data_IF_693767518905
#
_entry.id   IF_693767518905
#
_cell.length_a   1.000
_cell.length_b   1.000
_cell.length_c   1.000
_cell.angle_alpha   90.00
_cell.angle_beta   90.00
_cell.angle_gamma   90.00
#
_symmetry.space_group_name_H-M   'P 1'
#
loop_
_entity.id
_entity.type
_entity.pdbx_description
1 polymer ?
#
# COMPACT_ATOMS: atom_id res chain seq x y z
N UNK A 1 85.82 6.11 -12.64
CA UNK A 1 85.15 6.46 -11.20
C UNK A 1 83.63 7.19 -11.66
N UNK A 2 82.56 6.10 -11.97
CA UNK A 2 81.43 6.45 -12.26
C UNK A 2 80.14 5.85 -11.44
N UNK A 3 80.03 6.43 -10.37
CA UNK A 3 78.77 6.15 -9.62
C UNK A 3 77.12 6.15 -10.36
N UNK A 4 76.71 4.85 -10.71
CA UNK A 4 75.28 4.16 -11.15
C UNK A 4 74.33 4.50 -10.19
N UNK A 5 73.52 5.31 -10.57
CA UNK A 5 72.35 5.88 -10.13
C UNK A 5 71.09 4.66 -10.34
N UNK A 6 71.03 3.80 -9.22
CA UNK A 6 70.08 2.86 -8.99
C UNK A 6 68.56 3.57 -9.52
N UNK A 7 67.72 4.00 -10.08
CA UNK A 7 66.37 4.13 -9.95
C UNK A 7 65.23 2.59 -9.03
N UNK A 8 64.18 3.17 -7.99
CA UNK A 8 63.65 1.94 -7.74
C UNK A 8 62.51 1.87 -7.94
N UNK A 9 62.48 0.48 -8.58
CA UNK A 9 61.34 0.30 -9.40
C UNK A 9 60.13 0.40 -8.22
N UNK A 10 59.25 1.19 -8.97
CA UNK A 10 57.77 1.16 -8.42
C UNK A 10 56.91 0.30 -9.23
N UNK A 11 56.56 -0.74 -8.56
CA UNK A 11 56.08 -2.24 -8.49
C UNK A 11 54.62 -2.10 -7.39
N UNK A 12 54.34 -1.35 -6.86
CA UNK A 12 52.87 -1.91 -6.27
C UNK A 12 51.90 -2.19 -6.46
N UNK A 13 52.11 -3.33 -6.19
CA UNK A 13 51.06 -4.25 -6.72
C UNK A 13 49.87 -3.86 -6.04
N UNK A 14 48.54 -3.27 -6.77
CA UNK A 14 47.37 -2.91 -6.35
C UNK A 14 46.92 -4.04 -5.88
N UNK A 15 46.35 -4.28 -4.91
CA UNK A 15 45.78 -5.72 -4.56
C UNK A 15 44.65 -5.67 -5.29
N UNK A 16 43.84 -6.88 -5.35
CA UNK A 16 42.84 -6.63 -6.15
C UNK A 16 41.31 -5.62 -4.83
N UNK A 17 41.18 -4.76 -5.64
CA UNK A 17 39.84 -4.32 -5.47
C UNK A 17 38.94 -5.18 -5.32
N UNK A 18 38.37 -5.20 -3.55
CA UNK A 18 37.55 -6.45 -3.43
C UNK A 18 36.17 -5.95 -3.91
N UNK A 19 35.69 -6.81 -5.64
CA UNK A 19 34.71 -6.32 -6.56
C UNK A 19 33.42 -6.66 -5.11
N UNK A 20 32.42 -5.32 -5.40
CA UNK A 20 31.09 -5.06 -4.31
C UNK A 20 30.02 -6.31 -4.85
N UNK A 21 29.73 -6.81 -3.79
CA UNK A 21 28.77 -7.95 -3.80
C UNK A 21 27.92 -7.37 -4.48
N UNK A 22 27.29 -8.78 -5.24
CA UNK A 22 26.20 -8.33 -6.27
C UNK A 22 25.03 -8.60 -5.88
N UNK A 23 23.99 -8.22 -5.83
CA UNK A 23 22.35 -8.21 -5.24
C UNK A 23 21.46 -8.23 -6.48
N UNK A 24 20.20 -8.93 -6.97
CA UNK A 24 19.56 -8.62 -7.55
C UNK A 24 18.39 -8.42 -6.23
N UNK A 25 17.45 -7.75 -6.86
CA UNK A 25 15.95 -7.05 -6.27
C UNK A 25 14.80 -7.32 -7.38
N UNK A 26 14.07 -8.20 -6.63
CA UNK A 26 12.79 -8.57 -7.33
C UNK A 26 11.63 -7.96 -7.22
N UNK A 27 10.93 -7.19 -8.21
CA UNK A 27 10.14 -6.37 -7.85
C UNK A 27 10.59 -4.74 -7.67
N UNK A 28 9.60 -4.11 -8.48
CA UNK A 28 10.11 -2.47 -8.23
C UNK A 28 8.63 -2.20 -7.35
N UNK A 29 8.10 -2.10 -6.46
CA UNK A 29 7.41 -1.40 -5.78
C UNK A 29 8.30 -0.57 -4.79
N UNK A 30 7.28 -0.17 -4.27
CA UNK A 30 8.05 0.99 -3.18
C UNK A 30 9.17 0.25 -2.30
N UNK A 31 9.03 -0.93 -1.57
CA UNK A 31 9.68 -1.97 -1.16
C UNK A 31 11.22 -2.22 -1.50
N UNK A 32 10.74 -2.73 -3.13
CA UNK A 32 11.98 -3.04 -3.91
C UNK A 32 12.47 -1.83 -3.97
N UNK A 33 12.53 -0.93 -5.02
CA UNK A 33 12.29 0.56 -5.44
C UNK A 33 13.88 1.07 -3.87
N UNK A 34 13.59 1.40 -2.64
CA UNK A 34 14.25 1.73 -1.58
C UNK A 34 14.84 0.61 -1.28
N UNK A 35 14.43 -0.71 -1.28
CA UNK A 35 15.95 -1.50 -0.77
C UNK A 35 17.14 -1.29 -1.90
N UNK A 36 17.07 -1.21 -3.28
CA UNK A 36 17.69 -1.04 -4.61
C UNK A 36 18.16 0.17 -4.37
N UNK A 37 17.66 1.18 -4.13
CA UNK A 37 18.62 2.65 -3.83
C UNK A 37 19.58 2.74 -2.73
N UNK A 38 19.02 1.83 -1.76
CA UNK A 38 20.52 1.87 -0.66
C UNK A 38 21.26 0.93 -0.44
N UNK A 39 20.87 -0.11 -1.25
CA UNK A 39 21.94 -1.34 -1.43
C UNK A 39 22.64 -0.46 -2.50
N UNK A 40 22.62 0.61 -3.52
CA UNK A 40 23.56 1.06 -4.57
C UNK A 40 24.74 1.68 -3.53
N UNK A 41 24.76 1.88 -2.54
CA UNK A 41 25.86 2.75 -1.88
C UNK A 41 27.27 1.55 -1.30
N UNK A 42 26.99 0.08 -1.57
CA UNK A 42 27.63 -0.48 -0.97
C UNK A 42 27.52 -1.79 -1.79
N UNK A 43 26.83 -2.27 -2.91
CA UNK A 43 26.58 -3.15 -3.42
C UNK A 43 26.49 -2.93 -4.90
N UNK A 44 26.47 -3.85 -5.91
CA UNK A 44 26.31 -3.77 -7.50
C UNK A 44 24.74 -4.31 -7.78
N UNK A 45 23.85 -3.76 -7.91
CA UNK A 45 22.35 -3.91 -7.67
C UNK A 45 21.89 -4.12 -9.01
N UNK A 46 21.14 -5.39 -9.14
CA UNK A 46 20.34 -5.23 -10.66
C UNK A 46 18.57 -5.45 -10.17
N UNK A 47 17.94 -4.31 -10.66
CA UNK A 47 16.54 -4.47 -10.27
C UNK A 47 15.39 -5.54 -11.61
N UNK A 48 15.01 -6.26 -11.46
CA UNK A 48 14.14 -7.05 -12.06
C UNK A 48 12.50 -6.71 -11.98
N UNK A 49 11.94 -6.08 -12.57
CA UNK A 49 10.78 -5.93 -12.96
C UNK A 49 9.86 -6.95 -13.99
N UNK A 50 8.96 -7.27 -14.14
CA UNK A 50 8.23 -8.70 -14.87
C UNK A 50 7.17 -7.47 -15.75
N UNK A 51 6.64 -6.29 -15.38
CA UNK A 51 5.68 -5.64 -15.67
C UNK A 51 7.08 -4.28 -16.67
N UNK A 52 6.19 -3.78 -17.66
CA UNK A 52 7.20 -2.28 -18.30
C UNK A 52 7.46 -1.29 -17.78
N UNK A 53 6.26 -1.39 -16.86
CA UNK A 53 5.92 -0.12 -15.36
C UNK A 53 6.69 -0.42 -14.52
N UNK A 54 7.53 0.46 -13.89
CA UNK A 54 7.61 0.39 -11.95
C UNK A 54 7.01 1.32 -11.45
N UNK A 55 7.44 0.69 -10.19
CA UNK A 55 6.30 1.46 -9.01
C UNK A 55 5.49 0.47 -8.78
N UNK A 56 4.68 -0.71 -8.82
CA UNK A 56 3.81 -1.11 -8.27
C UNK A 56 2.36 -0.47 -7.92
N UNK A 57 2.41 -0.62 -7.39
CA UNK A 57 0.73 0.54 -6.70
C UNK A 57 1.17 2.06 -6.83
N UNK A 58 2.31 2.60 -7.00
CA UNK A 58 2.40 3.70 -7.72
C UNK A 58 2.62 3.81 -9.00
N UNK A 59 1.21 4.00 -9.14
CA UNK A 59 0.76 4.33 -11.04
C UNK A 59 0.10 5.62 -11.09
N UNK A 60 1.08 6.30 -11.71
CA UNK A 60 0.24 7.62 -12.42
C UNK A 60 0.12 7.66 -13.89
N UNK A 61 -1.05 8.29 -14.83
CA UNK A 61 -1.88 8.12 -15.71
C UNK A 61 -1.73 9.92 -16.17
N UNK A 62 -1.19 10.32 -17.30
CA UNK A 62 -1.48 11.40 -17.78
C UNK A 62 -2.45 11.49 -18.98
N UNK A 63 -3.54 12.70 -18.27
CA UNK A 63 -4.53 12.69 -18.66
C UNK A 63 -4.46 14.20 -18.95
N UNK A 64 -5.07 14.24 -20.38
CA UNK A 64 -5.25 15.82 -21.29
C UNK A 64 -7.28 16.17 -21.02
N UNK A 65 -7.45 17.52 -20.16
CA UNK A 65 -8.91 17.28 -20.07
C UNK A 65 -9.44 18.29 -21.47
N UNK A 66 -10.58 18.29 -21.51
CA UNK A 66 -11.41 18.96 -22.39
C UNK A 66 -11.26 20.09 -22.64
N UNK A 67 -10.57 21.12 -21.67
CA UNK A 67 -9.93 22.27 -22.14
C UNK A 67 -8.31 22.09 -22.45
N UNK A 68 -7.54 21.77 -22.62
CA UNK A 68 -6.42 21.07 -22.95
C UNK A 68 -5.36 21.19 -22.11
N UNK A 69 -5.72 20.90 -20.57
CA UNK A 69 -5.17 21.15 -19.08
C UNK A 69 -4.48 19.65 -19.03
N UNK A 70 -3.38 19.36 -19.16
CA UNK A 70 -2.64 18.30 -18.51
C UNK A 70 -2.69 17.58 -16.97
N UNK A 71 -3.20 16.45 -16.90
CA UNK A 71 -3.21 15.84 -14.96
C UNK A 71 -2.78 14.97 -14.95
N UNK A 72 -1.88 14.77 -13.77
CA UNK A 72 -1.08 13.40 -13.59
C UNK A 72 -1.92 13.12 -12.74
N UNK A 73 -2.83 12.03 -13.29
CA UNK A 73 -3.85 11.36 -11.81
C UNK A 73 -3.56 10.04 -11.44
N UNK A 74 -2.83 10.03 -10.37
CA UNK A 74 -2.79 8.07 -9.48
C UNK A 74 -3.95 7.62 -9.35
N UNK A 75 -3.65 5.86 -9.58
CA UNK A 75 -5.05 5.33 -9.38
C UNK A 75 -4.56 4.05 -8.52
N UNK A 76 -3.36 3.76 -7.75
CA UNK A 76 -2.96 2.72 -6.85
C UNK A 76 -2.56 3.39 -5.14
N UNK A 77 -1.09 4.18 -5.33
CA UNK A 77 -0.99 5.16 -4.32
C UNK A 77 -0.90 6.38 -4.59
N UNK A 78 -1.85 7.22 -3.45
CA UNK A 78 -2.69 8.54 -3.54
C UNK A 78 -1.53 9.46 -2.63
N UNK A 79 -2.08 9.19 -1.05
CA UNK A 79 -2.10 9.59 -0.06
C UNK A 79 -0.79 9.22 1.30
N UNK A 80 -0.03 10.11 2.00
CA UNK A 80 0.44 10.02 2.94
C UNK A 80 0.21 11.02 4.15
N UNK A 81 0.67 10.88 5.83
CA UNK A 81 1.09 11.85 6.35
C UNK A 81 2.02 11.92 7.18
N UNK A 82 1.92 13.42 8.07
CA UNK A 82 3.01 13.52 8.60
C UNK A 82 3.27 12.70 9.55
N UNK A 83 2.23 12.21 10.29
CA UNK A 83 2.76 11.22 11.50
C UNK A 83 3.30 9.52 11.43
N UNK A 84 2.49 9.01 10.20
CA UNK A 84 2.43 7.46 10.00
C UNK A 84 3.20 6.80 9.21
N UNK A 85 4.01 7.94 8.06
CA UNK A 85 5.03 7.88 7.29
C UNK A 85 6.02 8.38 7.05
N UNK A 86 7.10 7.87 8.36
CA UNK A 86 8.75 8.61 8.83
C UNK A 86 9.37 8.25 7.60
N UNK A 87 9.57 6.73 7.09
CA UNK A 87 10.71 6.24 6.56
C UNK A 87 9.95 7.08 5.04
N UNK A 88 8.72 7.04 4.41
CA UNK A 88 8.84 7.56 3.02
C UNK A 88 9.02 8.61 3.31
N UNK A 89 8.10 9.69 3.97
CA UNK A 89 8.97 10.96 3.84
C UNK A 89 10.23 11.33 4.19
N UNK A 90 10.87 10.53 4.52
CA UNK A 90 12.79 10.55 4.38
C UNK A 90 13.07 10.21 2.93
N UNK A 91 12.38 9.43 2.52
CA UNK A 91 13.05 9.03 1.04
C UNK A 91 12.26 9.91 -0.04
N UNK A 92 11.10 10.69 0.13
CA UNK A 92 10.65 12.08 -0.58
C UNK A 92 12.21 13.11 -0.36
N UNK A 93 12.20 13.46 0.91
CA UNK A 93 12.81 14.86 1.17
C UNK A 93 14.43 14.47 0.59
N UNK A 94 15.04 13.21 0.42
CA UNK A 94 16.39 12.31 0.36
C UNK A 94 16.29 13.14 -1.69
N UNK A 95 14.84 12.12 -1.89
CA UNK A 95 15.09 12.29 -3.56
C UNK A 95 14.76 13.64 -3.77
N UNK A 96 13.98 14.89 -2.89
CA UNK A 96 13.50 16.50 -3.06
C UNK A 96 11.98 16.27 -3.72
N UNK A 97 11.26 14.85 -3.41
CA UNK A 97 9.67 15.01 -4.21
C UNK A 97 8.89 15.73 -3.23
N UNK A 98 8.29 17.06 -3.95
CA UNK A 98 7.51 17.80 -4.16
C UNK A 98 5.88 17.60 -3.03
N UNK A 99 5.57 18.00 -2.61
CA UNK A 99 4.06 17.38 -1.97
C UNK A 99 3.39 18.17 -1.62
N UNK A 100 1.80 17.78 -1.54
CA UNK A 100 1.09 18.99 -1.57
C UNK A 100 -0.15 18.52 -0.70
N UNK A 101 -0.67 19.32 0.49
CA UNK A 101 -1.18 19.09 1.43
C UNK A 101 -2.78 18.52 0.51
N UNK A 102 -3.51 17.66 1.33
CA UNK A 102 -4.43 17.25 0.84
C UNK A 102 -5.72 16.78 1.89
N UNK A 103 -6.81 16.81 1.41
CA UNK A 103 -8.12 16.69 2.84
C UNK A 103 -8.05 14.99 2.80
N UNK A 104 -8.70 14.40 4.05
CA UNK A 104 -9.24 12.78 4.04
C UNK A 104 -10.37 12.85 4.71
N UNK A 105 -11.58 12.61 3.79
CA UNK A 105 -12.83 12.46 4.01
C UNK A 105 -13.63 11.18 3.96
N UNK A 106 -14.46 10.06 3.91
CA UNK A 106 -15.35 8.83 3.71
C UNK A 106 -16.75 9.24 3.73
N UNK A 107 -16.92 9.01 2.41
CA UNK A 107 -18.66 8.83 2.42
C UNK A 107 -19.36 7.32 2.89
N UNK A 108 -20.63 7.12 2.34
CA UNK A 108 -20.84 5.87 2.82
C UNK A 108 -22.56 6.26 2.06
N UNK A 109 -22.86 5.66 1.08
CA UNK A 109 -24.04 5.71 0.00
C UNK A 109 -24.38 4.17 0.34
N UNK A 110 -25.85 3.88 0.68
CA UNK A 110 -26.49 3.00 0.87
C UNK A 110 -28.12 3.25 -0.25
N UNK A 111 -28.15 2.31 -1.17
CA UNK A 111 -29.01 2.44 -2.16
C UNK A 111 -30.14 2.05 -1.77
N UNK A 112 -30.38 0.57 -0.95
CA UNK A 112 -32.10 0.43 -0.39
C UNK A 112 -32.24 1.50 0.40
N UNK A 113 -31.64 1.59 2.05
CA UNK A 113 -32.52 2.85 2.38
C UNK A 113 -31.90 4.20 2.04
N UNK A 114 -31.43 4.48 0.95
CA UNK A 114 -30.89 6.08 0.99
C UNK A 114 -30.38 6.67 1.79
N UNK A 115 -29.37 6.30 2.68
CA UNK A 115 -28.95 6.56 3.37
C UNK A 115 -26.98 7.54 2.58
N UNK A 116 -27.16 8.64 3.35
CA UNK A 116 -26.00 9.52 2.36
C UNK A 116 -25.27 10.33 3.32
N UNK A 117 -23.95 10.08 4.07
CA UNK A 117 -23.45 10.88 5.00
C UNK A 117 -21.98 10.67 4.44
N UNK A 118 -20.91 12.19 5.24
CA UNK A 118 -19.56 11.85 5.17
C UNK A 118 -18.98 12.42 6.49
N UNK A 119 -18.01 11.35 7.15
CA UNK A 119 -16.91 11.69 8.18
C UNK A 119 -16.09 12.60 7.42
N UNK A 120 -15.27 13.19 8.66
CA UNK A 120 -14.17 13.70 8.16
C UNK A 120 -14.30 15.82 7.54
N UNK A 121 -15.70 15.30 7.14
CA UNK A 121 -16.06 17.06 6.65
C UNK A 121 -17.19 18.35 7.79
N UNK A 122 -16.94 17.52 8.83
CA UNK A 122 -17.56 18.32 9.85
C UNK A 122 -19.61 18.17 9.84
N UNK A 123 -20.03 18.99 10.32
CA UNK A 123 -21.60 18.99 10.05
C UNK A 123 -22.00 19.04 8.99
N UNK A 124 -21.32 19.77 7.86
CA UNK A 124 -22.12 19.39 6.55
C UNK A 124 -21.87 18.12 5.46
N UNK A 125 -20.87 17.62 6.47
CA UNK A 125 -20.71 15.64 5.73
C UNK A 125 -21.54 14.93 6.36
N UNK A 126 -21.90 15.23 7.39
CA UNK A 126 -22.32 14.31 8.72
C UNK A 126 -23.86 14.80 8.39
N UNK A 127 -24.39 16.08 8.00
CA UNK A 127 -26.10 16.64 7.65
C UNK A 127 -26.31 16.75 6.36
N UNK A 128 -25.23 15.69 5.76
CA UNK A 128 -25.54 16.27 4.16
C UNK A 128 -27.69 15.98 3.46
N UNK A 129 -27.67 15.01 4.11
CA UNK A 129 -29.34 14.91 4.23
C UNK A 129 -30.04 15.36 5.55
N UNK A 130 -30.49 16.64 5.92
CA UNK A 130 -30.96 16.91 6.63
C UNK A 130 -32.10 16.33 7.63
N UNK A 131 -33.15 15.93 6.47
CA UNK A 131 -33.64 14.76 6.97
C UNK A 131 -33.80 13.60 7.97
N UNK A 132 -32.26 13.09 7.79
CA UNK A 132 -31.85 11.97 8.85
C UNK A 132 -31.70 12.80 10.35
N UNK A 133 -31.53 13.73 10.83
CA UNK A 133 -31.95 14.22 12.26
C UNK A 133 -33.15 14.22 12.86
N UNK A 134 -34.28 13.65 11.94
CA UNK A 134 -35.66 12.84 12.35
C UNK A 134 -35.47 11.52 12.38
N UNK A 135 -34.07 11.16 12.07
CA UNK A 135 -34.41 8.85 11.52
C UNK A 135 -33.39 8.33 13.03
N UNK A 136 -34.80 7.66 13.84
CA UNK A 136 -33.82 7.68 15.20
C UNK A 136 -32.68 6.05 14.81
N UNK A 137 -32.67 5.78 13.62
CA UNK A 137 -31.54 4.92 13.68
C UNK A 137 -30.25 5.60 12.94
N UNK A 138 -30.49 6.72 12.57
CA UNK A 138 -28.88 7.50 12.31
C UNK A 138 -28.60 8.33 13.41
N UNK A 139 -29.13 8.40 14.35
CA UNK A 139 -29.04 8.91 15.55
C UNK A 139 -28.55 8.09 16.22
N UNK A 140 -29.10 6.89 16.36
CA UNK A 140 -28.35 5.93 17.19
C UNK A 140 -27.22 5.42 16.28
N UNK A 141 -26.93 5.61 15.53
CA UNK A 141 -25.61 5.09 14.47
C UNK A 141 -24.43 6.49 14.98
N UNK A 142 -24.62 7.35 15.21
CA UNK A 142 -23.88 8.44 15.75
C UNK A 142 -23.52 8.25 16.99
N UNK A 143 -24.16 7.65 17.95
CA UNK A 143 -24.22 7.72 19.31
C UNK A 143 -23.21 6.18 19.39
N UNK A 144 -23.11 5.34 18.14
CA UNK A 144 -22.71 3.98 18.51
C UNK A 144 -21.13 4.01 18.00
N UNK A 145 -21.02 5.23 17.28
CA UNK A 145 -19.63 5.83 16.63
C UNK A 145 -19.18 6.50 17.85
N UNK A 146 -19.36 7.20 18.65
CA UNK A 146 -18.65 7.49 19.79
C UNK A 146 -18.16 6.09 20.76
N UNK A 147 -19.21 5.56 21.27
CA UNK A 147 -19.52 4.21 22.10
C UNK A 147 -18.00 3.46 21.46
N UNK A 148 -18.04 3.40 20.38
CA UNK A 148 -16.72 2.60 19.16
C UNK A 148 -15.87 3.07 19.65
N UNK A 149 -15.70 4.05 19.60
CA UNK A 149 -14.05 4.79 19.55
C UNK A 149 -13.58 4.28 21.01
N UNK A 150 -14.66 4.91 22.09
CA UNK A 150 -14.12 4.62 23.74
C UNK A 150 -13.80 3.09 23.99
N UNK A 151 -14.69 1.81 23.17
CA UNK A 151 -14.02 0.49 23.28
C UNK A 151 -13.13 0.18 22.90
N UNK A 152 -12.70 0.49 21.52
CA UNK A 152 -11.51 0.25 20.61
C UNK A 152 -10.44 1.09 21.25
N UNK A 153 -10.41 2.04 21.95
CA UNK A 153 -9.35 3.08 22.84
C UNK A 153 -8.97 1.68 23.93
N UNK A 154 -10.33 1.11 24.50
CA UNK A 154 -10.20 0.41 25.75
C UNK A 154 -9.35 -0.65 25.55
N UNK A 155 -9.50 -1.39 24.43
CA UNK A 155 -8.98 -2.79 24.08
C UNK A 155 -7.39 -2.30 23.45
N UNK A 156 -7.11 -1.80 23.03
CA UNK A 156 -5.87 -1.11 22.77
C UNK A 156 -5.01 -0.95 23.88
N UNK A 157 -5.66 -0.58 24.94
CA UNK A 157 -5.35 0.03 26.57
C UNK A 157 -5.16 -1.48 27.47
N UNK A 158 -5.25 -2.39 26.82
CA UNK A 158 -5.60 -3.90 27.74
C UNK A 158 -4.17 -4.23 27.42
N UNK A 159 -3.45 -5.40 28.80
CA UNK A 159 -2.05 -5.51 28.79
C UNK A 159 -2.13 -6.66 27.62
N UNK A 160 -3.02 -7.43 27.13
CA UNK A 160 -3.28 -8.71 26.51
C UNK A 160 -2.81 -8.08 25.08
N UNK A 161 -1.51 -8.05 24.78
CA UNK A 161 -1.06 -8.06 23.22
C UNK A 161 -1.42 -8.73 21.86
N UNK A 162 -1.45 -10.10 22.79
CA UNK A 162 -1.76 -11.15 21.79
C UNK A 162 -3.00 -11.61 21.27
N UNK A 163 -4.26 -10.92 22.04
CA UNK A 163 -5.57 -10.84 21.33
C UNK A 163 -5.90 -10.47 20.02
N UNK A 164 -6.15 -11.97 19.66
CA UNK A 164 -6.81 -12.44 17.95
C UNK A 164 -7.99 -12.10 18.01
N UNK A 165 -8.95 -11.71 18.68
CA UNK A 165 -10.20 -11.56 18.97
C UNK A 165 -10.69 -10.72 17.34
N UNK A 166 -11.84 -11.48 16.61
CA UNK A 166 -11.64 -11.00 15.26
C UNK A 166 -12.72 -9.76 15.41
N UNK A 167 -12.46 -8.26 14.35
CA UNK A 167 -13.76 -7.39 14.29
C UNK A 167 -15.07 -8.02 14.51
N UNK A 168 -15.30 -8.71 13.58
CA UNK A 168 -16.75 -9.14 14.08
C UNK A 168 -16.92 -9.50 15.84
N UNK A 169 -16.73 -10.25 16.01
CA UNK A 169 -16.75 -11.22 17.58
C UNK A 169 -16.58 -9.65 18.27
N UNK A 170 -14.94 -8.59 18.24
CA UNK A 170 -15.23 -7.37 18.85
C UNK A 170 -16.83 -6.68 18.54
N UNK A 171 -17.63 -6.05 17.62
CA UNK A 171 -18.97 -5.95 17.13
C UNK A 171 -20.12 -6.41 18.62
N UNK A 172 -19.79 -7.56 18.26
CA UNK A 172 -21.04 -8.54 18.47
C UNK A 172 -20.52 -8.43 19.78
N UNK A 173 -19.23 -8.66 20.49
CA UNK A 173 -19.38 -9.01 22.02
C UNK A 173 -19.52 -7.34 22.79
N UNK A 174 -19.57 -6.95 22.20
CA UNK A 174 -19.76 -5.42 22.45
C UNK A 174 -21.34 -4.78 22.26
N UNK A 175 -22.20 -5.63 21.63
CA UNK A 175 -23.43 -5.38 21.61
C UNK A 175 -23.98 -4.19 20.64
N UNK A 176 -23.03 -4.25 19.40
CA UNK A 176 -23.49 -2.67 18.29
C UNK A 176 -24.37 -3.73 17.67
N UNK A 177 -25.33 -2.78 16.80
CA UNK A 177 -26.37 -3.22 15.97
C UNK A 177 -25.65 -3.43 14.79
N UNK A 178 -26.90 -4.07 13.99
CA UNK A 178 -26.50 -4.50 12.85
C UNK A 178 -26.42 -3.09 12.23
N UNK A 179 -27.54 -2.27 12.03
CA UNK A 179 -27.23 -0.67 11.23
C UNK A 179 -25.91 0.11 11.11
N UNK A 180 -25.45 -0.02 12.74
CA UNK A 180 -24.56 0.54 12.87
C UNK A 180 -22.97 -0.28 12.45
N UNK A 181 -23.03 -1.80 12.26
CA UNK A 181 -21.91 -2.38 11.12
C UNK A 181 -22.40 -2.46 10.29
N UNK A 182 -23.24 -1.91 9.41
CA UNK A 182 -23.41 -2.39 7.84
C UNK A 182 -23.02 -0.97 7.47
N UNK A 183 -23.48 0.03 8.02
CA UNK A 183 -23.15 1.77 7.90
C UNK A 183 -22.26 2.40 8.38
N UNK A 184 -21.41 2.03 9.66
CA UNK A 184 -20.10 2.49 9.79
C UNK A 184 -19.10 1.41 9.95
N UNK A 185 -18.99 0.34 10.74
CA UNK A 185 -17.97 -0.19 10.96
C UNK A 185 -17.73 -1.29 10.20
N UNK A 186 -18.56 -1.22 9.11
CA UNK A 186 -17.65 -2.08 7.58
C UNK A 186 -17.09 -1.31 7.04
N UNK A 187 -17.85 -0.17 6.41
CA UNK A 187 -17.68 0.97 5.38
C UNK A 187 -16.11 1.37 5.88
N UNK A 188 -15.58 1.65 6.71
CA UNK A 188 -14.21 2.08 7.67
C UNK A 188 -13.61 1.32 7.26
N UNK A 189 -13.69 -0.01 7.43
CA UNK A 189 -12.97 -1.23 7.24
C UNK A 189 -12.20 -1.61 5.71
N UNK A 190 -13.20 -1.59 5.03
CA UNK A 190 -13.55 -1.66 3.67
C UNK A 190 -12.96 -0.05 2.92
N UNK A 191 -13.12 0.83 3.04
CA UNK A 191 -12.45 2.01 2.45
C UNK A 191 -10.90 1.52 2.81
N UNK A 192 -10.54 1.39 3.63
CA UNK A 192 -8.92 1.97 3.88
C UNK A 192 -8.39 -0.03 3.31
N UNK A 193 -8.93 -1.11 3.56
CA UNK A 193 -8.33 -2.61 2.71
C UNK A 193 -8.64 -3.20 1.47
N UNK A 194 -9.95 -1.98 1.20
CA UNK A 194 -10.82 -2.60 -0.21
C UNK A 194 -11.36 -3.97 0.27
N UNK A 195 -11.68 -4.51 1.60
CA UNK A 195 -12.03 -5.52 1.99
C UNK A 195 -13.11 -5.76 1.46
N UNK A 196 -14.20 -7.00 1.55
CA UNK A 196 -15.30 -7.20 1.27
C UNK A 196 -16.00 -7.49 3.05
N UNK A 197 -17.29 -7.25 3.29
CA UNK A 197 -17.60 -7.45 4.79
C UNK A 197 -17.38 -8.69 5.40
N UNK A 198 -17.14 -9.63 4.99
CA UNK A 198 -16.81 -10.66 5.29
C UNK A 198 -15.62 -10.80 6.17
N UNK A 199 -14.87 -10.44 4.67
CA UNK A 199 -13.03 -10.39 5.27
C UNK A 199 -13.21 -9.34 6.30
N UNK A 200 -13.47 -8.42 6.04
CA UNK A 200 -13.40 -7.10 7.16
C UNK A 200 -13.76 -8.01 8.24
N UNK A 201 -14.50 -8.41 8.31
CA UNK A 201 -15.10 -8.52 10.05
C UNK A 201 -14.21 -9.94 10.49
N UNK A 202 -13.25 -10.19 10.03
CA UNK A 202 -11.91 -11.58 10.26
C UNK A 202 -10.90 -10.94 10.70
N UNK A 203 -10.47 -9.09 10.12
CA UNK A 203 -9.48 -9.04 10.86
C UNK A 203 -9.64 -8.78 12.29
N UNK A 204 -8.21 -8.83 12.75
CA UNK A 204 -8.12 -8.95 14.00
C UNK A 204 -7.86 -7.93 14.96
N UNK A 205 -8.85 -7.63 15.87
CA UNK A 205 -10.01 -6.18 16.46
C UNK A 205 -8.67 -5.20 16.47
N UNK A 206 -7.68 -5.71 17.46
CA UNK A 206 -6.91 -5.09 18.20
C UNK A 206 -5.56 -4.16 16.86
N UNK A 207 -5.01 -5.52 16.60
CA UNK A 207 -4.61 -5.17 14.57
C UNK A 207 -4.97 -3.67 13.97
N UNK A 208 -6.19 -4.01 13.92
CA UNK A 208 -7.47 -2.73 13.24
C UNK A 208 -7.41 -1.35 14.04
N UNK A 209 -7.73 -1.76 15.14
CA UNK A 209 -7.39 -0.36 16.32
C UNK A 209 -6.09 0.26 16.09
N UNK A 210 -5.02 -0.09 16.19
CA UNK A 210 -4.23 0.42 16.54
C UNK A 210 -3.76 1.13 15.38
N UNK A 211 -4.03 0.29 13.91
CA UNK A 211 -3.83 1.51 12.56
C UNK A 211 -5.09 2.52 12.45
N UNK A 212 -6.22 2.41 12.86
CA UNK A 212 -7.05 3.63 13.12
C UNK A 212 -6.62 4.62 14.35
N UNK A 213 -6.32 4.54 15.58
CA UNK A 213 -5.64 5.09 16.25
C UNK A 213 -4.33 6.02 15.70
N UNK A 214 -3.64 4.77 15.33
CA UNK A 214 -1.95 6.34 14.65
C UNK A 214 -2.71 6.94 13.56
N UNK A 215 -3.68 6.98 13.02
CA UNK A 215 -4.31 7.49 11.69
C UNK A 215 -5.14 8.56 11.96
N UNK A 216 -5.44 8.74 13.53
CA UNK A 216 -6.27 9.60 14.18
C UNK A 216 -8.20 9.15 13.70
N UNK A 217 -8.03 8.22 13.27
CA UNK A 217 -9.06 7.49 13.24
C UNK A 217 -10.25 7.39 14.54
N UNK A 218 -9.75 7.53 15.35
CA UNK A 218 -10.50 6.66 16.94
C UNK A 218 -11.14 7.66 17.76
N UNK A 219 -10.58 8.63 16.77
CA UNK A 219 -10.71 10.09 17.63
C UNK A 219 -11.73 11.89 16.52
N UNK A 220 -12.40 12.21 17.60
CA UNK A 220 -13.06 13.59 16.12
C UNK A 220 -11.98 14.76 16.51
N UNK A 221 -10.89 14.77 16.94
CA UNK A 221 -10.40 15.71 16.64
C UNK A 221 -9.01 15.08 16.45
N UNK A 222 -7.39 15.83 15.76
CA UNK A 222 -6.41 15.19 16.35
C UNK A 222 -5.70 14.55 15.06
N UNK A 223 -6.42 14.63 13.74
CA UNK A 223 -5.99 13.97 12.53
C UNK A 223 -4.64 14.13 12.16
N UNK A 224 -3.87 13.90 11.26
CA UNK A 224 -2.65 14.21 11.20
C UNK A 224 -2.99 14.54 9.46
N UNK A 225 -2.28 15.75 9.43
CA UNK A 225 -2.16 16.32 7.84
C UNK A 225 -1.41 15.20 6.87
N UNK A 226 -3.17 15.42 5.97
CA UNK A 226 -2.50 14.44 4.48
C UNK A 226 -1.95 15.26 3.80
N UNK A 227 -0.96 14.80 3.01
CA UNK A 227 -0.10 14.63 1.75
C UNK A 227 -0.29 13.61 0.41
N UNK A 228 -0.38 14.55 -0.97
CA UNK A 228 -0.25 13.65 -2.07
C UNK A 228 1.49 14.40 -2.55
N UNK A 229 1.68 13.62 -3.84
CA UNK A 229 2.93 13.75 -4.23
C UNK A 229 2.51 14.83 -5.59
N UNK A 230 3.14 15.70 -5.20
CA UNK A 230 3.01 16.98 -6.36
C UNK A 230 3.63 16.23 -8.22
N UNK A 231 2.45 16.30 -9.35
CA UNK A 231 3.01 15.71 -10.26
C UNK A 231 2.72 13.99 -9.94
N UNK A 232 2.01 13.77 -9.44
CA UNK A 232 1.86 11.77 -9.81
C UNK A 232 3.04 11.18 -8.79
N UNK A 233 2.49 10.40 -7.68
CA UNK A 233 3.62 9.23 -7.58
C UNK A 233 4.27 8.47 -8.57
N UNK A 234 4.47 9.05 -9.61
CA UNK A 234 5.55 8.43 -11.04
C UNK A 234 6.76 9.32 -10.43
N UNK A 235 6.55 10.33 -10.25
CA UNK A 235 8.02 11.13 -9.48
C UNK A 235 8.99 10.49 -9.09
N UNK A 236 8.33 9.90 -7.78
CA UNK A 236 9.68 9.63 -6.78
C UNK A 236 10.19 8.09 -7.56
N UNK A 237 9.45 7.79 -8.23
CA UNK A 237 9.80 6.25 -8.63
C UNK A 237 10.49 6.33 -10.27
N UNK A 238 10.40 7.60 -10.45
CA UNK A 238 11.53 8.15 -11.84
C UNK A 238 12.68 8.36 -10.69
N UNK A 239 12.70 8.97 -10.30
CA UNK A 239 13.82 9.66 -9.50
C UNK A 239 14.63 8.29 -8.57
N UNK A 240 13.92 7.60 -7.81
CA UNK A 240 14.55 6.39 -7.80
C UNK A 240 15.50 5.08 -8.87
N UNK A 241 14.64 4.79 -9.72
CA UNK A 241 14.94 4.21 -11.03
C UNK A 241 15.92 4.89 -11.81
N UNK A 242 16.30 6.33 -12.02
CA UNK A 242 17.22 6.88 -12.30
C UNK A 242 18.81 7.49 -11.72
N UNK A 243 18.58 6.87 -10.19
CA UNK A 243 19.72 6.57 -9.20
C UNK A 243 20.66 5.37 -9.16
N UNK A 244 19.38 4.00 -9.99
CA UNK A 244 19.71 2.48 -10.40
C UNK A 244 20.76 2.25 -11.24
N UNK A 245 22.15 1.30 -11.02
CA UNK A 245 22.79 1.28 -12.23
C UNK A 245 22.09 0.52 -13.12
N UNK A 246 21.52 -0.75 -13.05
CA UNK A 246 20.82 -1.44 -13.61
C UNK A 246 19.30 -2.20 -13.32
N UNK A 247 18.67 -1.74 -14.38
CA UNK A 247 17.26 -1.68 -13.93
C UNK A 247 16.56 -2.58 -15.63
N UNK A 248 16.07 -3.55 -15.17
CA UNK A 248 15.49 -4.84 -16.30
C UNK A 248 13.48 -4.72 -15.90
N UNK A 249 13.19 -3.55 -16.83
CA UNK A 249 11.76 -3.83 -17.07
C UNK A 249 11.48 -4.88 -18.26
N UNK A 250 10.22 -5.28 -18.00
CA UNK A 250 9.46 -6.52 -18.59
C UNK A 250 10.38 -7.92 -18.79
N UNK A 251 11.30 -8.33 -17.55
CA UNK A 251 12.18 -9.18 -17.32
C UNK A 251 11.39 -9.79 -16.40
N UNK A 252 10.51 -10.64 -16.20
CA UNK A 252 9.74 -11.61 -15.06
C UNK A 252 11.19 -12.43 -14.68
N UNK A 253 11.12 -12.62 -13.21
CA UNK A 253 11.71 -13.70 -12.58
C UNK A 253 10.80 -14.69 -12.44
N UNK A 254 10.87 -16.26 -13.27
CA UNK A 254 10.37 -17.25 -12.86
C UNK A 254 10.65 -18.43 -11.53
N UNK A 255 12.42 -17.85 -11.28
CA UNK A 255 12.97 -19.41 -10.34
C UNK A 255 13.83 -18.43 -9.82
N UNK A 256 13.99 -18.88 -8.44
CA UNK A 256 15.19 -18.43 -7.36
C UNK A 256 15.93 -19.67 -6.86
N UNK A 257 17.03 -19.92 -7.25
CA UNK A 257 17.28 -20.84 -6.47
C UNK A 257 18.85 -20.73 -5.67
N UNK A 258 18.69 -20.87 -4.25
CA UNK A 258 19.61 -20.63 -3.78
C UNK A 258 20.81 -21.70 -3.81
N UNK A 259 22.21 -21.19 -3.89
CA UNK A 259 23.17 -22.00 -3.75
C UNK A 259 24.65 -22.00 -2.89
N UNK A 260 25.15 -22.86 -2.50
CA UNK A 260 26.25 -22.82 -1.03
C UNK A 260 26.62 -20.83 -1.36
N UNK A 261 27.50 -20.50 -3.01
CA UNK A 261 27.93 -19.71 -3.26
C UNK A 261 27.47 -18.59 -3.32
N UNK A 262 25.87 -18.15 -3.84
CA UNK A 262 25.36 -17.11 -4.34
C UNK A 262 24.01 -17.85 -4.55
N UNK A 263 23.46 -16.89 -5.42
CA UNK A 263 21.89 -17.38 -5.68
C UNK A 263 21.84 -16.58 -7.25
N UNK A 264 21.10 -18.10 -8.33
CA UNK A 264 20.63 -18.10 -9.50
C UNK A 264 19.31 -17.43 -9.45
N UNK A 265 18.83 -16.74 -10.45
CA UNK A 265 17.73 -15.87 -10.56
C UNK A 265 17.56 -16.12 -12.43
N UNK A 266 16.55 -17.10 -12.48
CA UNK A 266 15.74 -17.30 -13.78
C UNK A 266 15.19 -16.25 -14.22
N UNK A 267 15.38 -16.15 -15.46
CA UNK A 267 14.19 -14.67 -15.88
C UNK A 267 13.47 -15.59 -17.63
N UNK A 268 12.31 -15.44 -17.34
CA UNK A 268 11.63 -15.17 -18.73
C UNK A 268 10.73 -16.46 -19.07
N UNK A 269 10.35 -16.73 -20.38
CA UNK A 269 10.32 -18.16 -21.32
C UNK A 269 11.62 -18.04 -21.76
N UNK A 270 12.20 -19.21 -21.42
CA UNK A 270 13.58 -20.02 -22.04
C UNK A 270 14.37 -19.45 -21.45
N UNK A 271 14.43 -19.20 -19.88
CA UNK A 271 15.14 -19.40 -18.66
C UNK A 271 16.75 -18.94 -18.92
N UNK A 272 17.13 -17.30 -19.38
CA UNK A 272 18.15 -17.04 -18.82
C UNK A 272 18.42 -17.21 -17.54
N UNK A 273 19.56 -17.62 -17.09
CA UNK A 273 20.09 -17.63 -15.63
C UNK A 273 21.28 -16.50 -15.14
N UNK A 274 20.88 -15.76 -14.33
CA UNK A 274 21.56 -14.83 -13.61
C UNK A 274 22.36 -15.40 -12.26
N UNK A 275 23.53 -15.21 -11.53
CA UNK A 275 23.90 -14.93 -10.47
C UNK A 275 24.48 -14.03 -9.64
N UNK A 276 24.13 -14.31 -8.62
CA UNK A 276 24.51 -13.19 -7.60
C UNK A 276 24.56 -13.15 -6.22
N UNK A 277 25.27 -12.97 -5.61
CA UNK A 277 25.87 -12.92 -4.02
C UNK A 277 24.67 -12.86 -3.00
N UNK A 278 23.69 -12.45 -3.50
CA UNK A 278 22.47 -11.87 -2.34
C UNK A 278 21.17 -11.92 -3.62
N UNK A 279 19.85 -11.63 -2.59
CA UNK A 279 18.75 -11.48 -3.71
C UNK A 279 17.52 -10.48 -2.00
N UNK A 280 16.93 -9.85 -2.97
CA UNK A 280 16.19 -9.04 -2.28
C UNK A 280 14.72 -9.46 -2.54
N UNK A 281 13.68 -10.32 -2.31
CA UNK A 281 12.72 -10.50 -2.77
C UNK A 281 11.48 -9.71 -2.12
N UNK A 282 11.12 -8.52 -3.48
CA UNK A 282 9.89 -7.33 -2.80
C UNK A 282 9.07 -7.77 -3.95
N UNK A 283 8.08 -8.89 -3.87
CA UNK A 283 7.13 -9.08 -4.05
C UNK A 283 6.13 -9.04 -3.23
N UNK A 284 4.77 -9.92 -3.64
CA UNK A 284 3.76 -10.12 -3.13
C UNK A 284 4.60 -11.74 -2.17
N UNK A 285 3.68 -11.86 -0.97
CA UNK A 285 4.20 -12.91 0.07
C UNK A 285 4.19 -14.22 -0.91
N UNK A 286 3.16 -14.33 -1.68
CA UNK A 286 2.77 -15.79 -2.47
C UNK A 286 3.44 -15.92 -3.80
N UNK A 287 3.50 -14.70 -4.03
CA UNK A 287 4.22 -14.49 -5.27
C UNK A 287 5.94 -15.01 -4.79
N UNK A 288 6.08 -14.52 -4.03
CA UNK A 288 7.80 -14.26 -3.12
C UNK A 288 7.96 -16.08 -3.32
N UNK A 289 6.65 -16.71 -2.22
CA UNK A 289 7.04 -18.52 -2.03
C UNK A 289 7.05 -18.90 -3.49
N UNK A 290 6.17 -18.65 -4.61
CA UNK A 290 6.20 -19.10 -5.80
C UNK A 290 7.28 -19.27 -6.62
N UNK A 291 8.43 -18.45 -6.38
CA UNK A 291 9.86 -18.29 -6.94
C UNK A 291 11.09 -18.76 -6.58
N UNK A 292 10.73 -19.64 -5.03
CA UNK A 292 11.24 -20.23 -4.93
C UNK A 292 11.72 -21.79 -5.33
N UNK A 293 12.84 -22.08 -5.36
CA UNK A 293 12.87 -23.60 -6.13
C UNK A 293 13.32 -24.75 -5.25
N UNK A 294 14.04 -23.94 -3.58
CA UNK A 294 13.87 -24.84 -2.62
C UNK A 294 13.34 -23.97 -1.46
N UNK A 295 12.57 -23.72 -1.24
CA UNK A 295 11.29 -23.37 -0.06
C UNK A 295 11.68 -23.63 1.43
N UNK A 296 12.40 -23.67 2.46
CA UNK A 296 12.45 -23.96 3.48
C UNK A 296 10.89 -23.89 4.27
N UNK A 297 10.62 -25.23 5.44
CA UNK A 297 9.18 -25.26 5.86
C UNK A 297 8.83 -24.10 6.59
N UNK A 298 9.52 -23.12 7.41
CA UNK A 298 8.95 -22.08 7.82
C UNK A 298 8.96 -21.17 6.82
N UNK A 299 9.98 -20.69 5.66
CA UNK A 299 8.81 -20.32 4.26
C UNK A 299 7.38 -20.60 4.14
N UNK A 300 7.54 -21.96 3.96
CA UNK A 300 6.46 -22.17 2.99
C UNK A 300 4.97 -22.04 4.52
N UNK A 301 5.67 -21.63 5.92
CA UNK A 301 4.26 -21.82 6.67
C UNK A 301 3.77 -19.89 6.51
N UNK A 302 4.93 -19.54 7.00
CA UNK A 302 4.97 -17.99 6.71
C UNK A 302 4.15 -17.63 5.42
N UNK A 303 4.96 -17.59 4.66
CA UNK A 303 4.54 -16.37 3.10
C UNK A 303 3.17 -16.74 2.66
N UNK A 304 2.58 -18.37 3.24
CA UNK A 304 1.48 -19.26 2.64
C UNK A 304 0.23 -18.35 3.26
N UNK A 305 0.60 -18.09 4.29
CA UNK A 305 -0.57 -17.13 5.48
C UNK A 305 -0.61 -16.00 5.07
N UNK A 306 -0.43 -15.18 4.07
CA UNK A 306 -0.62 -14.14 3.80
C UNK A 306 -1.66 -14.27 2.15
N UNK A 307 -2.73 -13.55 2.07
CA UNK A 307 -3.48 -14.04 1.00
C UNK A 307 -3.60 -12.27 0.86
N UNK A 308 -4.35 -12.09 -0.84
CA UNK A 308 -4.70 -11.29 -1.35
C UNK A 308 -5.70 -10.92 -2.09
N UNK A 309 -6.48 -10.11 -2.29
CA UNK A 309 -7.82 -10.15 -2.68
C UNK A 309 -7.63 -9.73 -3.93
N UNK A 310 -8.20 -9.59 -5.13
CA UNK A 310 -8.15 -9.27 -6.22
C UNK A 310 -9.15 -8.00 -6.49
N UNK A 311 -8.99 -6.74 -6.83
CA UNK A 311 -9.60 -5.24 -7.16
C UNK A 311 -9.23 -4.64 -8.25
N UNK A 312 -10.74 -5.20 -8.95
CA UNK A 312 -10.65 -4.27 -10.16
C UNK A 312 -10.81 -3.26 -10.48
N UNK A 313 -9.67 -2.57 -10.81
CA UNK A 313 -9.81 -0.45 -10.71
C UNK A 313 -10.00 -0.21 -12.09
N UNK A 314 -10.59 0.54 -11.69
CA UNK A 314 -11.49 1.46 -12.85
C UNK A 314 -10.90 3.32 -12.98
N UNK A 315 -9.99 3.64 -14.03
CA UNK A 315 -10.18 5.43 -13.54
C UNK A 315 -10.99 5.62 -14.69
N UNK A 316 -11.84 7.18 -14.03
CA UNK A 316 -12.66 7.33 -15.24
C UNK A 316 -13.43 8.78 -14.92
N UNK A 317 -14.31 9.34 -15.81
CA UNK A 317 -15.12 10.61 -15.44
C UNK A 317 -16.34 10.27 -15.11
N UNK A 318 -16.92 9.39 -14.97
CA UNK A 318 -18.49 9.43 -14.68
C UNK A 318 -18.64 10.03 -13.46
N UNK A 319 -18.59 10.79 -13.28
CA UNK A 319 -19.61 11.46 -11.77
C UNK A 319 -21.09 10.88 -11.19
N UNK A 320 -21.70 9.88 -12.23
CA UNK A 320 -22.77 9.38 -11.65
C UNK A 320 -22.93 8.51 -10.19
N UNK A 321 -21.71 8.18 -10.06
CA UNK A 321 -21.38 7.09 -9.10
C UNK A 321 -20.81 7.73 -7.47
N UNK A 322 -20.76 9.06 -7.48
CA UNK A 322 -20.74 9.74 -6.28
C UNK A 322 -21.79 10.03 -5.52
N UNK A 323 -21.97 10.48 -4.52
CA UNK A 323 -23.23 10.48 -3.38
C UNK A 323 -24.09 11.75 -4.67
N UNK A 324 -25.42 11.43 -4.60
CA UNK A 324 -26.15 12.65 -4.89
C UNK A 324 -26.30 14.02 -4.11
N UNK A 325 -26.30 13.43 -2.91
CA UNK A 325 -26.05 14.73 -1.73
C UNK A 325 -24.50 15.26 -1.98
N UNK A 326 -24.46 16.63 -2.55
CA UNK A 326 -23.41 17.11 -2.63
C UNK A 326 -22.61 17.40 -1.21
N UNK A 327 -23.12 17.30 -0.01
CA UNK A 327 -22.34 17.41 1.10
C UNK A 327 -21.88 15.98 1.71
N UNK A 328 -22.17 14.84 1.28
CA UNK A 328 -21.74 13.38 1.26
C UNK A 328 -20.62 13.48 0.27
N UNK A 329 -20.33 13.79 -1.02
CA UNK A 329 -19.22 13.26 -1.58
C UNK A 329 -18.25 13.95 -1.43
N UNK A 330 -17.01 12.94 -0.49
CA UNK A 330 -15.72 13.15 0.17
C UNK A 330 -14.95 12.43 -1.16
N UNK A 331 -13.83 12.41 -0.38
CA UNK A 331 -12.40 11.98 -1.07
C UNK A 331 -12.34 10.27 -1.30
N UNK A 332 -12.96 9.61 -0.22
CA UNK A 332 -13.74 7.96 -0.36
C UNK A 332 -14.56 8.16 -0.64
N UNK A 333 -15.58 7.52 -1.28
CA UNK A 333 -16.67 7.29 -1.38
C UNK A 333 -17.13 5.69 -1.31
N UNK A 334 -17.76 5.28 -0.17
CA UNK A 334 -18.07 3.72 -0.34
C UNK A 334 -19.91 3.55 -0.28
N UNK A 335 -19.67 3.05 -1.53
CA UNK A 335 -21.43 2.84 -2.09
C UNK A 335 -21.90 0.84 -1.41
N UNK A 336 -23.00 0.96 -0.99
CA UNK A 336 -23.30 -0.59 -0.64
C UNK A 336 -24.96 0.18 -1.55
N UNK A 337 -25.40 -1.51 -1.88
CA UNK A 337 -26.55 -2.11 -2.58
C UNK A 337 -27.57 -2.31 -1.91
N UNK A 338 -27.47 -2.94 -0.80
CA UNK A 338 -28.24 -2.86 0.68
C UNK A 338 -27.59 -2.77 2.06
N UNK A 339 -28.77 -2.47 3.04
CA UNK A 339 -28.16 -3.04 4.38
C UNK A 339 -27.48 -4.20 4.76
N UNK A 340 -27.78 -5.35 4.18
CA UNK A 340 -27.40 -6.85 4.54
C UNK A 340 -26.93 -7.54 3.89
N UNK A 341 -26.64 -7.34 2.67
CA UNK A 341 -25.46 -7.63 1.56
C UNK A 341 -24.30 -7.86 2.27
N UNK A 342 -24.17 -9.12 2.26
CA UNK A 342 -22.75 -10.22 2.55
C UNK A 342 -21.42 -10.48 1.61
N UNK A 343 -22.44 -11.02 0.53
CA UNK A 343 -21.68 -11.12 -1.03
C UNK A 343 -21.36 -10.15 -1.82
N UNK A 344 -21.22 -9.13 -1.49
CA UNK A 344 -20.82 -7.91 -2.87
C UNK A 344 -19.68 -7.63 -2.50
N UNK A 345 -18.87 -7.56 -3.66
CA UNK A 345 -17.42 -6.70 -3.71
C UNK A 345 -17.61 -5.33 -2.99
N UNK A 346 -16.44 -4.99 -2.25
CA UNK A 346 -16.25 -3.43 -1.83
C UNK A 346 -16.12 -2.56 -3.10
N UNK A 347 -17.25 -1.94 -2.92
CA UNK A 347 -17.46 -0.89 -4.27
C UNK A 347 -16.56 0.68 -3.57
N UNK A 348 -16.02 1.16 -3.83
CA UNK A 348 -15.38 2.48 -3.28
C UNK A 348 -14.61 3.03 -4.59
N UNK A 349 -15.23 4.70 -4.56
CA UNK A 349 -14.67 5.59 -5.39
C UNK A 349 -14.39 6.71 -4.94
N UNK A 350 -12.96 6.99 -5.08
CA UNK A 350 -12.02 7.78 -4.98
C UNK A 350 -11.97 8.87 -6.15
N UNK A 351 -11.72 10.79 -5.30
CA UNK A 351 -12.22 11.78 -6.00
C UNK A 351 -10.95 11.74 -6.53
N UNK A 352 -10.17 12.24 -7.49
CA UNK A 352 -8.95 12.63 -7.69
C UNK A 352 -8.45 14.41 -7.45
N UNK A 353 -9.15 14.19 -8.23
CA UNK A 353 -9.72 16.14 -8.48
C UNK A 353 -9.47 16.73 -6.48
N UNK A 354 -10.06 16.18 -5.76
CA UNK A 354 -9.81 16.55 -4.12
C UNK A 354 -9.13 15.83 -3.13
N UNK A 355 -8.64 14.81 -3.56
CA UNK A 355 -7.07 13.76 -3.42
C UNK A 355 -5.98 14.60 -3.92
N UNK A 356 -6.23 14.73 -5.00
CA UNK A 356 -4.81 15.22 -5.61
C UNK A 356 -4.83 16.95 -6.19
N UNK A 357 -5.98 17.28 -6.19
CA UNK A 357 -5.77 19.07 -6.11
C UNK A 357 -5.97 19.81 -7.70
N UNK A 358 -6.77 18.24 -8.42
CA UNK A 358 -6.99 18.73 -9.94
C UNK A 358 -7.90 19.96 -10.15
N UNK A 359 -7.38 20.78 -11.16
CA UNK A 359 -7.90 22.41 -11.31
C UNK A 359 -8.79 22.12 -12.49
N UNK A 360 -9.49 20.51 -13.07
CA UNK A 360 -10.15 20.04 -14.19
C UNK A 360 -11.27 20.74 -14.28
N UNK A 361 -12.23 20.80 -15.51
CA UNK A 361 -13.59 20.74 -15.88
C UNK A 361 -14.01 19.60 -15.72
N UNK A 362 -13.75 18.35 -15.36
CA UNK A 362 -14.05 16.80 -15.50
C UNK A 362 -13.31 16.69 -14.12
N UNK A 363 -14.37 15.82 -13.80
CA UNK A 363 -14.21 14.91 -12.10
C UNK A 363 -12.82 13.46 -12.89
N UNK A 364 -12.24 13.14 -12.34
CA UNK A 364 -11.09 12.24 -12.33
C UNK A 364 -11.46 11.24 -11.01
N UNK A 365 -11.83 9.93 -11.36
CA UNK A 365 -12.57 8.68 -10.31
C UNK A 365 -11.81 7.57 -10.44
N UNK A 366 -11.35 7.04 -9.45
CA UNK A 366 -10.90 5.42 -9.31
C UNK A 366 -11.78 4.74 -8.74
N UNK A 367 -12.09 3.91 -9.36
CA UNK A 367 -13.18 2.87 -8.60
C UNK A 367 -13.28 1.64 -8.66
N UNK A 368 -13.01 1.14 -7.72
CA UNK A 368 -12.81 -0.39 -7.13
C UNK A 368 -14.39 -0.73 -7.81
N UNK A 369 -14.05 -2.09 -8.38
CA UNK A 369 -15.01 -3.53 -8.27
C UNK A 369 -16.02 -2.75 -8.89
N UNK A 370 -16.95 -1.92 -9.66
CA UNK A 370 -17.60 -1.93 -9.69
C UNK A 370 -17.91 -0.94 -11.81
N UNK A 371 -16.66 -1.64 -12.22
CA UNK A 371 -16.82 -1.66 -13.90
C UNK A 371 -18.06 -1.46 -14.40
N UNK A 372 -19.20 -2.14 -14.13
CA UNK A 372 -20.30 -2.12 -14.99
C UNK A 372 -21.32 -1.73 -14.70
N UNK A 373 -20.90 -0.81 -13.77
CA UNK A 373 -21.75 0.32 -13.60
C UNK A 373 -21.14 1.73 -14.15
N UNK A 374 -20.21 2.06 -14.29
CA UNK A 374 -19.30 3.01 -15.05
C UNK A 374 -19.33 3.42 -17.02
N UNK A 375 -20.27 4.42 -17.58
CA UNK A 375 -20.46 4.57 -18.53
C UNK A 375 -18.81 4.41 -19.53
N UNK A 376 -19.27 3.08 -20.42
CA UNK A 376 -18.16 2.20 -21.22
C UNK A 376 -17.31 3.79 -21.87
N UNK A 377 -18.12 4.93 -22.16
CA UNK A 377 -17.83 5.77 -22.95
C UNK A 377 -16.30 6.61 -21.93
N UNK A 378 -16.64 6.75 -20.67
CA UNK A 378 -15.98 7.30 -19.64
C UNK A 378 -14.81 6.88 -18.98
N UNK A 379 -14.86 5.52 -19.40
CA UNK A 379 -13.64 4.93 -19.04
C UNK A 379 -12.19 5.51 -19.75
N UNK A 380 -11.10 5.51 -18.64
CA UNK A 380 -10.15 5.56 -19.16
C UNK A 380 -8.78 5.23 -19.27
N UNK A 381 -8.99 4.08 -18.17
CA UNK A 381 -8.60 3.15 -17.70
C UNK A 381 -8.51 2.05 -16.84
N UNK A 382 -8.16 0.52 -17.27
CA UNK A 382 -8.49 -0.43 -16.17
C UNK A 382 -7.48 -0.61 -15.35
N UNK A 383 -7.28 -1.42 -14.65
CA UNK A 383 -6.16 -2.27 -13.91
C UNK A 383 -6.43 -2.94 -13.00
N UNK A 384 -6.01 -4.36 -12.61
CA UNK A 384 -6.37 -5.34 -11.78
C UNK A 384 -5.08 -4.99 -10.71
N UNK A 385 -5.67 -4.61 -9.43
CA UNK A 385 -4.72 -4.48 -8.25
C UNK A 385 -5.11 -5.52 -7.06
N UNK A 386 -4.07 -5.91 -6.46
CA UNK A 386 -3.98 -6.94 -5.54
C UNK A 386 -3.80 -6.48 -4.11
N UNK A 387 -4.85 -6.63 -2.47
CA UNK A 387 -4.38 -6.06 -1.63
C UNK A 387 -4.30 -6.80 -0.82
N UNK A 388 -3.42 -6.76 0.35
CA UNK A 388 -3.13 -8.31 1.14
C UNK A 388 -4.10 -8.13 2.12
N UNK A 389 -4.47 -9.51 2.77
CA UNK A 389 -6.04 -9.60 3.33
C UNK A 389 -4.94 -9.65 4.80
N UNK A 390 -5.82 -9.06 6.17
CA UNK A 390 -5.12 -9.45 7.41
C UNK A 390 -6.26 -10.19 8.41
N UNK A 391 -5.83 -11.48 8.68
CA UNK A 391 -6.49 -12.94 9.42
C UNK A 391 -5.74 -12.61 10.58
N UNK A 392 -6.03 -13.23 11.78
CA UNK A 392 -4.75 -13.95 13.14
C UNK A 392 -4.12 -14.74 12.33
N UNK A 393 -4.25 -15.47 11.39
CA UNK A 393 -3.10 -16.36 10.92
C UNK A 393 -1.85 -15.36 10.14
N UNK A 394 -2.29 -14.49 9.42
CA UNK A 394 -0.95 -13.57 8.59
C UNK A 394 -0.99 -12.36 9.77
N UNK A 395 -1.44 -11.57 10.93
CA UNK A 395 -0.52 -10.92 11.61
C UNK A 395 -0.08 -12.23 12.73
N UNK A 396 -0.22 -12.89 13.05
CA UNK A 396 0.50 -13.75 13.91
C UNK A 396 2.22 -14.17 12.85
N UNK A 397 1.83 -14.39 11.61
CA UNK A 397 2.68 -14.62 10.54
C UNK A 397 4.35 -13.71 10.17
N UNK A 398 3.44 -12.52 10.53
CA UNK A 398 4.03 -11.09 10.53
C UNK A 398 5.31 -10.94 11.77
N UNK A 399 5.03 -11.53 12.35
CA UNK A 399 6.07 -11.39 13.52
C UNK A 399 7.07 -12.52 13.37
N UNK A 400 7.01 -13.19 12.18
CA UNK A 400 8.09 -14.25 12.47
C UNK A 400 8.92 -13.92 11.12
N UNK A 401 8.57 -13.19 10.27
CA UNK A 401 9.31 -12.93 8.63
C UNK A 401 10.11 -12.29 8.59
N UNK A 402 10.95 -11.63 10.14
CA UNK A 402 12.15 -11.32 10.05
C UNK A 402 13.48 -12.46 10.52
N UNK A 403 12.35 -13.77 11.00
CA UNK A 403 13.56 -15.04 10.98
C UNK A 403 14.07 -15.71 9.41
N UNK A 404 13.38 -15.30 8.36
CA UNK A 404 13.33 -15.97 7.14
C UNK A 404 14.39 -15.06 6.35
N UNK A 405 15.01 -14.30 7.10
CA UNK A 405 16.20 -13.70 6.41
C UNK A 405 17.92 -14.14 6.72
N UNK A 406 18.20 -14.61 5.48
CA UNK A 406 19.53 -14.84 5.57
C UNK A 406 20.33 -14.43 4.99
N UNK A 407 21.99 -14.84 5.06
CA UNK A 407 22.74 -13.98 4.41
C UNK A 407 22.72 -14.06 3.20
N UNK A 408 22.28 -14.62 2.09
CA UNK A 408 21.64 -14.64 0.84
C UNK A 408 20.25 -14.01 0.37
N UNK A 409 19.19 -14.20 1.42
CA UNK A 409 17.62 -14.10 1.03
C UNK A 409 17.27 -12.81 1.46
N UNK A 410 16.66 -12.18 1.43
CA UNK A 410 15.96 -11.38 2.37
C UNK A 410 14.62 -11.06 1.86
N UNK A 411 13.44 -10.65 3.03
CA UNK A 411 12.12 -10.17 1.92
C UNK A 411 11.86 -9.31 2.02
N UNK A 412 10.97 -8.18 1.80
CA UNK A 412 10.27 -7.03 1.36
C UNK A 412 8.76 -6.79 1.14
N UNK A 413 8.15 -6.20 1.36
CA UNK A 413 6.90 -5.82 1.17
C UNK A 413 6.26 -4.79 2.02
N UNK A 414 5.04 -4.40 1.67
CA UNK A 414 4.14 -3.98 2.38
C UNK A 414 3.44 -4.79 3.49
N UNK A 415 3.58 -5.85 3.25
CA UNK A 415 3.09 -7.11 3.79
C UNK A 415 3.51 -7.59 5.20
N UNK A 416 5.09 -7.04 5.78
CA UNK A 416 5.30 -6.60 6.78
C UNK A 416 4.94 -5.36 7.82
N UNK A 417 3.92 -5.12 7.31
CA UNK A 417 3.28 -3.93 8.22
C UNK A 417 1.26 -4.09 7.68
N UNK A 418 1.01 -2.86 7.21
CA UNK A 418 -0.36 -2.93 7.41
C UNK A 418 -1.18 -2.54 6.14
N UNK A 419 0.09 -2.97 5.09
CA UNK A 419 0.01 -3.20 3.19
C UNK A 419 0.13 -1.71 3.50
N UNK A 420 0.99 -0.56 3.67
CA UNK A 420 1.35 0.55 2.65
C UNK A 420 2.18 1.26 2.44
N UNK A 421 2.13 2.22 1.90
CA UNK A 421 3.81 2.37 1.05
C UNK A 421 4.16 2.48 2.24
N UNK A 422 4.47 3.30 3.77
CA UNK A 422 5.00 3.70 4.85
C UNK A 422 5.56 2.18 4.92
N UNK A 423 5.37 0.65 4.45
CA UNK A 423 5.54 -0.35 5.15
C UNK A 423 6.31 -1.35 4.45
N UNK A 424 5.88 -1.37 3.22
CA UNK A 424 6.86 -1.43 2.25
C UNK A 424 8.03 -0.34 2.13
N UNK A 425 8.16 0.82 2.51
CA UNK A 425 9.45 1.42 2.45
C UNK A 425 10.29 1.25 3.64
N UNK A 426 9.75 0.49 4.81
CA UNK A 426 10.14 0.58 5.75
C UNK A 426 11.19 -0.84 5.58
N UNK A 427 10.07 -1.90 5.17
CA UNK A 427 10.49 -3.31 4.74
C UNK A 427 11.39 -3.01 4.18
N UNK A 428 11.79 -2.47 2.89
CA UNK A 428 13.09 -1.97 2.29
C UNK A 428 14.29 -1.53 2.85
N UNK A 429 13.88 -0.95 3.51
CA UNK A 429 15.25 -0.54 4.60
C UNK A 429 15.71 -1.47 5.60
N UNK A 430 14.55 -1.96 6.11
CA UNK A 430 15.15 -2.98 6.57
C UNK A 430 15.65 -4.36 6.14
N UNK A 431 15.08 -4.73 4.75
CA UNK A 431 16.41 -5.47 4.35
C UNK A 431 16.95 -4.86 3.57
N UNK A 432 18.03 -3.46 3.38
CA UNK A 432 19.44 -3.08 3.14
C UNK A 432 20.13 -3.17 4.24
N UNK A 433 19.03 -2.86 5.26
CA UNK A 433 20.25 -2.79 6.71
C UNK A 433 20.47 -4.41 7.23
N UNK A 434 20.03 -5.41 6.82
CA UNK A 434 20.29 -6.91 6.84
C UNK A 434 21.53 -7.20 6.18
N UNK A 435 21.56 -6.47 5.10
CA UNK A 435 22.75 -6.69 4.38
C UNK A 435 23.74 -5.66 4.63
N UNK A 436 24.05 -4.77 5.76
CA UNK A 436 24.78 -3.89 6.43
C UNK A 436 24.64 -2.34 5.50
N UNK A 437 23.90 -2.09 5.28
CA UNK A 437 23.50 -0.89 4.92
C UNK A 437 22.53 -0.35 5.95
N UNK A 438 23.07 0.91 6.10
CA UNK A 438 22.59 2.27 7.05
C UNK A 438 22.18 3.15 6.49
N UNK A 439 20.63 3.59 7.14
CA UNK A 439 20.12 4.70 6.33
C UNK A 439 19.47 5.94 7.32
#
# INVERSE_FOLDING_TARGET
MQEGNAVPDANEASGPVSARPSVAVIGSGVSGLTAAYLLTRTHDVTLFEADGRLGGHAHTHDLTASDGSEHAVDSGFIVHNDRTYPWLRKLFAELEVEVRPTEMSMSVRCEECGLEYAGGRGLRGMLAQPRRLLDPQFLRMLLQVKRFHRRATALLRSPDEGDLTTYGQFLEREGFDEHFVAHYAVPVVSCVWSAGREVALLYPARYLFRFLDHHGMLAVKGSPQWYTVAGGSRTYVERLAARLPDVRRSVGVTDITRRPDGVEITCGPGGSTARFDRVVIATHADQALSLLTDPSDDEVQILKAFGYSPNETVLHTDSSVLPEASGARACWNYRMSSCTSTDQPTVVTYWMNRLQGHTSPQDYLVTLNARERISPSDILAVMDYEHPIYTPESVAAQSRLGALATDQTVYAGAYHGWGFHEDGCRSGVEAARHFGVTW
#
